data_IF_073372685256
#
_entry.id   IF_073372685256
#
_cell.length_a   1.000
_cell.length_b   1.000
_cell.length_c   1.000
_cell.angle_alpha   90.00
_cell.angle_beta   90.00
_cell.angle_gamma   90.00
#
_symmetry.space_group_name_H-M   'P 1'
#
loop_
_entity.id
_entity.type
_entity.pdbx_description
1 polymer ?
#
# COMPACT_ATOMS: atom_id res chain seq x y z
N UNK A 1 -18.50 9.03 12.57
CA UNK A 1 -17.79 9.83 11.69
C UNK A 1 -16.62 10.16 11.68
N UNK A 2 -16.18 9.00 10.39
CA UNK A 2 -14.42 9.10 10.20
C UNK A 2 -14.35 11.01 9.77
N UNK A 3 -13.28 11.28 10.27
CA UNK A 3 -12.96 12.96 10.25
C UNK A 3 -12.03 12.85 8.88
N UNK A 4 -12.29 13.71 7.55
CA UNK A 4 -11.46 13.38 6.65
C UNK A 4 -10.49 14.72 7.13
N UNK A 5 -9.69 13.25 7.00
CA UNK A 5 -8.30 14.18 7.29
C UNK A 5 -8.10 15.26 5.44
N UNK A 6 -7.84 16.31 5.90
CA UNK A 6 -7.50 17.24 4.55
C UNK A 6 -6.06 16.93 4.12
N UNK A 7 -6.27 17.34 2.50
CA UNK A 7 -5.27 16.82 1.71
C UNK A 7 -4.40 17.51 2.20
N UNK A 8 -2.67 16.84 2.02
CA UNK A 8 -1.59 17.41 2.48
C UNK A 8 -1.03 18.02 1.28
N UNK A 9 -0.20 18.83 1.15
CA UNK A 9 0.60 19.53 0.17
C UNK A 9 1.95 19.02 0.13
N UNK A 10 2.74 18.87 -1.08
CA UNK A 10 3.95 18.07 -1.67
C UNK A 10 4.90 18.92 -0.28
N UNK A 11 5.45 17.40 0.24
CA UNK A 11 6.16 18.03 1.83
C UNK A 11 7.87 17.81 1.14
N UNK A 12 8.28 17.53 0.13
CA UNK A 12 9.58 17.43 0.19
C UNK A 12 10.74 18.48 -0.67
N UNK A 13 11.79 19.29 0.54
CA UNK A 13 12.10 20.27 0.07
C UNK A 13 13.29 20.16 -1.22
N UNK A 14 13.35 20.81 -1.94
CA UNK A 14 14.08 21.24 -3.23
C UNK A 14 13.85 19.92 -4.26
N UNK A 15 12.61 19.38 -4.15
CA UNK A 15 11.97 18.46 -5.54
C UNK A 15 10.45 18.82 -5.91
N UNK A 16 10.93 18.96 -7.08
CA UNK A 16 9.43 19.92 -8.18
C UNK A 16 9.22 18.45 -8.64
N UNK A 17 7.96 18.06 -8.44
CA UNK A 17 7.51 16.82 -8.53
C UNK A 17 6.56 17.31 -10.34
N UNK A 18 6.73 15.95 -11.15
CA UNK A 18 5.89 16.47 -12.54
C UNK A 18 4.69 16.43 -12.14
N UNK A 19 3.89 16.83 -13.08
CA UNK A 19 2.14 17.12 -13.02
C UNK A 19 1.82 15.19 -12.89
N UNK A 20 0.79 15.32 -12.13
CA UNK A 20 0.23 14.10 -11.44
C UNK A 20 -0.66 13.98 -12.54
N UNK A 21 -0.59 12.48 -12.48
CA UNK A 21 -1.51 11.13 -13.66
C UNK A 21 -2.84 12.01 -13.62
N UNK A 22 -3.26 11.73 -11.82
CA UNK A 22 -4.33 12.46 -11.28
C UNK A 22 -4.81 12.36 -10.16
N UNK A 23 -5.63 13.69 -9.55
CA UNK A 23 -6.11 13.77 -8.36
C UNK A 23 -6.68 12.38 -7.54
N UNK A 24 -6.04 11.86 -6.22
CA UNK A 24 -6.68 10.55 -5.51
C UNK A 24 -7.75 11.30 -4.75
N UNK A 25 -9.35 10.32 -4.46
CA UNK A 25 -9.87 11.19 -3.51
C UNK A 25 -9.42 10.77 -2.03
N UNK A 26 -9.09 11.79 -1.07
CA UNK A 26 -8.88 10.97 0.29
C UNK A 26 -9.44 10.41 1.39
N UNK A 27 -9.56 9.24 0.63
CA UNK A 27 -10.19 7.79 1.45
C UNK A 27 -9.01 7.05 0.99
N UNK A 28 -7.67 7.17 2.01
CA UNK A 28 -7.00 5.92 1.70
C UNK A 28 -6.79 5.70 3.40
N UNK A 29 -6.70 4.38 3.23
CA UNK A 29 -6.20 3.89 4.97
C UNK A 29 -4.66 3.89 4.88
N UNK A 30 -4.92 3.82 6.26
CA UNK A 30 -3.00 3.52 6.89
C UNK A 30 -2.82 2.26 6.39
N UNK A 31 -1.74 2.45 6.93
CA UNK A 31 -0.80 1.09 6.34
C UNK A 31 -1.09 0.34 7.32
N UNK A 32 -0.95 -1.42 7.54
CA UNK A 32 -1.24 -2.41 8.22
C UNK A 32 -0.27 -2.86 9.25
N UNK A 33 0.49 -3.07 10.15
CA UNK A 33 1.91 -3.74 10.27
C UNK A 33 1.72 -5.09 10.42
N UNK A 34 1.74 -5.89 9.76
CA UNK A 34 1.91 -7.41 9.79
C UNK A 34 1.89 -8.25 11.15
N UNK A 35 2.82 -7.62 11.36
CA UNK A 35 3.47 -7.84 13.54
C UNK A 35 2.09 -7.61 13.98
N UNK A 36 0.97 -6.93 13.72
CA UNK A 36 0.06 -6.87 14.46
C UNK A 36 -1.40 -8.02 13.63
N UNK A 37 -1.41 -8.53 12.44
CA UNK A 37 -1.93 -9.05 12.23
C UNK A 37 -2.22 -10.50 12.68
N UNK A 38 -0.17 -11.24 12.93
CA UNK A 38 0.10 -12.24 13.42
C UNK A 38 -0.40 -12.33 14.65
N UNK A 39 -0.06 -11.24 15.54
CA UNK A 39 -0.86 -10.91 16.71
C UNK A 39 -2.78 -11.10 17.01
N UNK A 40 -3.54 -10.85 15.78
CA UNK A 40 -4.75 -11.13 15.91
C UNK A 40 -5.09 -12.25 15.45
N UNK A 41 -4.22 -13.06 14.74
CA UNK A 41 -4.35 -14.48 14.20
C UNK A 41 -4.56 -15.54 15.19
N UNK A 42 -3.57 -15.43 16.46
CA UNK A 42 -3.39 -16.13 17.73
C UNK A 42 -4.68 -16.18 19.04
N UNK A 43 -5.89 -16.06 18.73
CA UNK A 43 -7.21 -16.26 18.86
C UNK A 43 -7.29 -17.46 18.87
N UNK A 44 -7.73 -18.49 19.54
CA UNK A 44 -7.90 -19.62 18.87
C UNK A 44 -9.13 -20.68 18.49
N UNK A 45 -9.07 -20.40 17.14
CA UNK A 45 -9.89 -21.07 16.10
C UNK A 45 -9.37 -22.11 16.04
N UNK A 46 -9.89 -23.22 15.70
CA UNK A 46 -9.58 -24.62 15.40
C UNK A 46 -8.82 -24.70 13.98
N UNK A 47 -7.87 -26.06 14.21
CA UNK A 47 -7.00 -26.45 13.48
C UNK A 47 -7.16 -26.76 11.66
N UNK A 48 -8.48 -27.11 11.54
CA UNK A 48 -9.17 -27.51 10.60
C UNK A 48 -9.30 -26.18 9.81
N UNK A 49 -9.61 -25.24 9.43
CA UNK A 49 -9.99 -23.89 9.19
C UNK A 49 -8.96 -22.94 8.61
N UNK A 50 -7.65 -23.34 9.30
CA UNK A 50 -6.71 -22.67 9.51
C UNK A 50 -6.06 -22.07 8.20
N UNK A 51 -5.84 -23.12 6.99
CA UNK A 51 -5.03 -23.56 6.36
C UNK A 51 -5.59 -23.01 4.89
N UNK A 52 -7.31 -23.40 4.63
CA UNK A 52 -7.81 -23.08 3.76
C UNK A 52 -8.27 -21.57 3.54
N UNK A 53 -8.82 -20.79 4.79
CA UNK A 53 -9.58 -20.05 4.29
C UNK A 53 -8.83 -18.29 5.07
N UNK A 54 -7.36 -18.66 5.58
CA UNK A 54 -6.73 -17.62 5.86
C UNK A 54 -5.81 -17.04 4.55
N UNK A 55 -5.32 -17.84 3.76
CA UNK A 55 -4.45 -17.22 2.82
C UNK A 55 -5.55 -16.30 1.79
N UNK A 56 -7.10 -16.52 1.86
CA UNK A 56 -8.09 -15.97 0.43
C UNK A 56 -8.54 -14.27 1.13
N UNK A 57 -8.20 -14.90 2.82
CA UNK A 57 -9.20 -14.03 3.56
C UNK A 57 -7.95 -12.53 3.79
N UNK A 58 -6.70 -12.93 3.30
CA UNK A 58 -5.42 -11.97 4.04
C UNK A 58 -5.02 -10.54 3.13
N UNK A 59 -5.39 -10.40 1.70
CA UNK A 59 -4.81 -9.33 0.59
C UNK A 59 -5.87 -8.58 -0.17
N UNK A 60 -6.77 -9.23 -0.36
CA UNK A 60 -7.95 -8.77 -1.45
C UNK A 60 -8.85 -8.37 -0.42
N UNK A 61 -8.71 -8.78 0.61
CA UNK A 61 -9.97 -8.08 1.86
C UNK A 61 -9.12 -6.48 2.46
N UNK A 62 -7.63 -6.61 2.76
CA UNK A 62 -7.16 -5.00 3.01
C UNK A 62 -7.38 -4.33 1.61
N UNK A 63 -6.61 -4.47 0.51
CA UNK A 63 -7.07 -3.94 -0.30
C UNK A 63 -8.35 -3.40 -1.06
N UNK A 64 -9.50 -4.33 -0.50
CA UNK A 64 -11.23 -3.74 -0.49
C UNK A 64 -11.37 -2.72 0.41
N UNK A 65 -10.48 -3.13 1.61
CA UNK A 65 -10.74 -2.19 2.33
C UNK A 65 -9.91 -0.83 2.28
N UNK A 66 -9.09 -0.60 1.14
CA UNK A 66 -8.34 0.45 0.61
C UNK A 66 -9.21 1.36 -0.42
N UNK A 67 -9.92 0.94 -1.15
CA UNK A 67 -10.37 1.12 -2.03
C UNK A 67 -12.12 1.90 -2.12
N UNK A 68 -12.59 1.29 -1.24
CA UNK A 68 -14.53 1.11 -1.39
C UNK A 68 -15.09 2.41 -0.20
N UNK A 69 -15.47 3.41 -0.87
CA UNK A 69 -16.72 3.55 0.18
C UNK A 69 -17.17 2.79 1.19
N UNK A 70 -17.61 3.79 2.42
CA UNK A 70 -17.60 3.13 3.65
C UNK A 70 -18.79 2.00 3.70
N UNK A 71 -19.66 2.33 2.67
CA UNK A 71 -21.18 1.48 2.63
C UNK A 71 -20.73 0.45 1.94
N UNK A 72 -20.14 0.46 0.77
CA UNK A 72 -19.89 -0.39 -0.16
C UNK A 72 -18.96 -1.50 0.44
N UNK A 73 -17.91 -0.91 1.66
CA UNK A 73 -17.26 -1.68 2.36
C UNK A 73 -18.05 -2.91 3.18
N UNK A 74 -18.79 -1.74 3.81
CA UNK A 74 -19.77 -3.01 4.99
C UNK A 74 -20.36 -3.81 4.45
N UNK A 75 -21.02 -3.66 2.98
CA UNK A 75 -21.99 -4.69 2.24
C UNK A 75 -21.00 -5.93 1.86
N UNK A 76 -19.62 -5.58 1.32
CA UNK A 76 -18.95 -6.70 1.13
C UNK A 76 -18.51 -7.32 1.54
N UNK A 77 -18.42 -6.61 3.13
CA UNK A 77 -17.42 -7.66 4.49
C UNK A 77 -19.10 -8.80 5.11
N UNK A 78 -19.97 -7.82 5.15
CA UNK A 78 -21.21 -8.68 5.65
C UNK A 78 -21.82 -9.85 4.53
N UNK A 79 -22.03 -9.62 3.46
CA UNK A 79 -22.37 -10.41 2.29
C UNK A 79 -21.28 -12.02 1.91
N UNK A 80 -20.56 -11.05 1.60
CA UNK A 80 -18.88 -12.22 1.04
C UNK A 80 -17.59 -12.50 1.69
N UNK A 81 -17.93 -12.37 3.30
CA UNK A 81 -16.59 -12.38 4.07
C UNK A 81 -17.37 -13.16 5.24
N UNK A 82 -18.64 -12.35 5.96
CA UNK A 82 -19.55 -12.97 6.86
C UNK A 82 -20.26 -14.04 6.60
N UNK A 83 -20.97 -14.17 5.07
CA UNK A 83 -22.20 -14.76 4.58
C UNK A 83 -23.34 -14.40 4.97
N UNK A 84 -23.69 -13.21 4.69
CA UNK A 84 -24.85 -12.99 6.10
C UNK A 84 -26.41 -12.76 4.33
N UNK A 85 -27.06 -13.34 3.81
CA UNK A 85 -27.95 -13.17 3.14
C UNK A 85 -28.38 -11.09 2.75
N UNK A 86 -28.93 -10.60 1.43
CA UNK A 86 -28.72 -9.87 0.97
C UNK A 86 -30.17 -8.89 2.04
N UNK A 87 -31.42 -9.90 1.91
CA UNK A 87 -32.26 -9.18 3.00
C UNK A 87 -31.75 -8.58 5.15
N UNK A 88 -31.15 -9.46 4.93
CA UNK A 88 -30.54 -9.27 6.25
C UNK A 88 -29.21 -8.37 6.62
N UNK A 89 -28.62 -8.42 5.47
CA UNK A 89 -27.61 -6.89 5.48
C UNK A 89 -28.60 -5.59 4.86
N UNK A 90 -29.58 -6.17 4.25
CA UNK A 90 -30.52 -4.73 4.11
C UNK A 90 -31.01 -4.01 5.36
N UNK A 91 -31.73 -5.28 6.27
CA UNK A 91 -32.30 -4.33 7.32
C UNK A 91 -31.23 -3.59 8.16
N UNK A 92 -29.85 -4.94 8.54
CA UNK A 92 -29.16 -3.92 9.69
C UNK A 92 -28.26 -3.06 9.23
N UNK A 93 -28.28 -2.64 7.55
CA UNK A 93 -27.67 -1.39 7.17
C UNK A 93 -28.76 -0.29 6.58
N UNK A 94 -30.33 -0.13 6.98
CA UNK A 94 -31.21 0.56 6.93
C UNK A 94 -31.53 0.78 5.51
N UNK A 95 -31.25 0.01 4.74
CA UNK A 95 -31.51 -0.14 3.14
C UNK A 95 -32.07 -1.31 2.48
N UNK A 96 -32.25 -1.10 1.36
CA UNK A 96 -33.12 -1.82 0.01
C UNK A 96 -32.13 -3.38 0.07
N UNK A 97 -32.97 -4.31 -0.07
CA UNK A 97 -32.17 -5.74 -0.73
C UNK A 97 -31.37 -4.65 -2.21
N UNK A 98 -32.04 -4.39 -3.21
CA UNK A 98 -31.65 -3.59 -4.42
C UNK A 98 -30.25 -3.12 -4.33
N UNK A 99 -30.35 -1.97 -2.96
CA UNK A 99 -29.38 -1.08 -2.71
C UNK A 99 -28.35 -1.75 -2.36
N UNK A 100 -28.41 -3.04 -1.67
CA UNK A 100 -27.57 -4.19 -1.52
C UNK A 100 -26.62 -4.77 -2.48
N UNK A 101 -27.65 -5.23 -3.10
CA UNK A 101 -27.02 -5.68 -4.29
C UNK A 101 -25.98 -4.94 -5.13
N UNK A 102 -26.74 -3.63 -5.23
CA UNK A 102 -26.04 -2.71 -6.39
C UNK A 102 -24.92 -2.01 -5.76
N UNK A 103 -24.38 -1.97 -4.31
CA UNK A 103 -23.54 -1.83 -3.76
C UNK A 103 -22.52 -2.55 -3.63
N UNK A 104 -23.17 -4.04 -3.42
CA UNK A 104 -21.99 -4.77 -3.38
C UNK A 104 -21.65 -5.45 -5.30
N UNK A 105 -22.32 -5.24 -6.25
CA UNK A 105 -21.86 -4.96 -7.42
C UNK A 105 -20.97 -4.08 -8.01
N UNK A 106 -21.11 -2.45 -7.56
CA UNK A 106 -20.02 -1.53 -7.24
C UNK A 106 -18.88 -1.98 -6.61
N UNK A 107 -19.12 -2.19 -5.57
CA UNK A 107 -17.40 -2.71 -4.83
C UNK A 107 -16.73 -4.01 -5.32
N UNK A 108 -17.29 -4.66 -6.19
CA UNK A 108 -16.66 -5.46 -6.76
C UNK A 108 -16.10 -4.78 -8.19
N UNK A 109 -17.10 -4.11 -8.59
CA UNK A 109 -16.05 -2.97 -9.84
C UNK A 109 -15.20 -2.30 -9.78
N UNK A 110 -15.64 -1.42 -8.21
CA UNK A 110 -13.82 -1.06 -7.76
C UNK A 110 -12.82 -1.56 -7.72
N UNK A 111 -13.14 -2.70 -7.30
CA UNK A 111 -12.27 -3.16 -6.32
C UNK A 111 -11.34 -3.87 -7.85
N UNK A 112 -12.21 -4.03 -8.91
CA UNK A 112 -11.45 -4.59 -10.21
C UNK A 112 -11.07 -3.71 -11.49
N UNK A 113 -11.73 -2.34 -10.99
CA UNK A 113 -11.47 -1.44 -11.35
C UNK A 113 -9.69 -0.01 -10.92
N UNK A 114 -9.26 -0.71 -9.59
CA UNK A 114 -8.53 -0.12 -9.26
C UNK A 114 -7.15 -1.13 -8.47
N UNK A 115 -7.52 -2.25 -8.97
CA UNK A 115 -6.53 -3.68 -8.74
C UNK A 115 -6.49 -3.75 -10.81
N UNK A 116 -5.62 -3.38 -10.54
CA UNK A 116 -4.95 -3.34 -12.27
C UNK A 116 -5.29 -4.69 -12.73
N UNK A 117 -5.66 -4.98 -14.14
CA UNK A 117 -6.42 -6.51 -14.44
C UNK A 117 -5.88 -7.42 -13.73
N UNK A 118 -6.00 -8.22 -12.67
CA UNK A 118 -5.84 -9.52 -12.30
C UNK A 118 -5.56 -10.81 -13.21
N UNK A 119 -6.24 -10.69 -14.68
CA UNK A 119 -6.47 -11.63 -15.72
C UNK A 119 -4.96 -11.91 -16.42
N UNK A 120 -4.47 -11.27 -16.45
CA UNK A 120 -2.85 -11.34 -17.10
C UNK A 120 -1.42 -10.77 -16.51
N UNK A 121 -1.90 -10.75 -15.31
CA UNK A 121 -0.24 -10.54 -14.29
C UNK A 121 0.31 -11.55 -13.65
N UNK A 122 1.42 -12.09 -13.78
CA UNK A 122 2.04 -13.18 -13.17
C UNK A 122 1.69 -12.87 -11.77
N UNK A 123 1.88 -14.22 -10.73
CA UNK A 123 1.43 -14.11 -9.57
C UNK A 123 2.91 -13.44 -8.92
N UNK A 124 2.87 -12.54 -7.68
CA UNK A 124 3.55 -11.99 -6.91
C UNK A 124 4.68 -13.36 -5.77
N UNK A 125 5.69 -13.27 -5.88
CA UNK A 125 6.28 -13.92 -5.56
C UNK A 125 5.76 -14.36 -4.03
N UNK A 126 6.06 -15.65 -3.54
CA UNK A 126 5.36 -15.76 -2.35
C UNK A 126 6.68 -15.13 -0.96
N UNK A 127 5.34 -14.65 0.42
CA UNK A 127 5.97 -13.64 0.87
C UNK A 127 7.35 -14.45 2.14
N UNK A 128 8.33 -13.54 1.81
CA UNK A 128 9.59 -14.13 2.12
C UNK A 128 10.54 -15.23 1.43
N UNK A 129 9.89 -15.41 0.49
CA UNK A 129 10.60 -16.62 -0.50
C UNK A 129 12.21 -15.62 -1.07
N UNK A 130 12.91 -16.45 -1.04
CA UNK A 130 14.14 -16.15 -2.17
C UNK A 130 13.89 -15.21 -3.44
N UNK A 131 12.76 -15.33 -3.98
CA UNK A 131 12.60 -14.56 -5.34
C UNK A 131 11.98 -13.36 -4.83
N UNK A 132 10.62 -12.80 -3.71
CA UNK A 132 10.77 -11.78 -2.55
C UNK A 132 11.94 -11.01 -2.50
N UNK A 133 12.92 -11.63 -1.65
CA UNK A 133 14.49 -10.99 -1.16
C UNK A 133 15.11 -10.60 -1.81
N UNK A 134 15.43 -11.65 -3.24
CA UNK A 134 15.72 -10.85 -4.01
C UNK A 134 15.74 -9.23 -4.66
N UNK A 135 14.12 -9.78 -4.96
CA UNK A 135 14.13 -8.21 -5.48
C UNK A 135 14.16 -7.19 -4.41
N UNK A 136 13.57 -7.13 -3.23
CA UNK A 136 13.53 -6.56 -1.78
C UNK A 136 15.07 -5.66 -2.29
N UNK A 137 16.07 -6.58 -2.24
CA UNK A 137 17.66 -6.34 -1.83
C UNK A 137 17.83 -5.22 -3.07
N UNK A 138 17.19 -5.91 -4.70
CA UNK A 138 18.08 -5.17 -5.68
C UNK A 138 17.05 -3.44 -5.39
N UNK A 139 15.99 -3.23 -5.09
CA UNK A 139 15.03 -2.27 -4.83
C UNK A 139 15.72 -1.47 -3.79
N UNK A 140 16.52 -1.94 -2.54
CA UNK A 140 16.91 -1.14 -1.29
C UNK A 140 18.09 -0.66 -2.20
N UNK A 141 19.19 -1.31 -3.05
CA UNK A 141 20.51 -1.09 -3.29
C UNK A 141 20.01 0.15 -4.36
N UNK A 142 18.98 -0.11 -5.26
CA UNK A 142 18.98 1.04 -6.68
C UNK A 142 18.29 2.63 -5.21
N UNK A 143 17.71 2.19 -4.45
CA UNK A 143 17.09 3.07 -4.02
C UNK A 143 18.01 4.30 -2.89
N UNK A 144 19.32 3.59 -2.53
CA UNK A 144 19.91 3.85 -1.40
C UNK A 144 20.89 4.55 -2.26
N UNK A 145 21.09 4.11 -3.25
CA UNK A 145 22.74 4.47 -4.76
C UNK A 145 22.07 5.71 -4.79
N UNK A 146 20.68 6.11 -5.01
CA UNK A 146 20.23 6.91 -6.04
C UNK A 146 19.95 6.53 -7.65
N UNK A 147 20.52 5.61 -7.99
CA UNK A 147 20.41 4.33 -9.32
C UNK A 147 19.29 4.44 -9.97
N UNK A 148 18.61 5.51 -10.73
CA UNK A 148 17.67 5.86 -11.62
C UNK A 148 17.44 4.59 -12.23
N UNK A 149 18.32 3.72 -12.96
CA UNK A 149 17.95 3.17 -14.20
C UNK A 149 17.62 1.45 -13.76
N UNK A 150 18.37 1.33 -12.57
CA UNK A 150 18.33 0.51 -11.51
C UNK A 150 16.67 0.17 -10.65
N UNK A 151 16.65 1.29 -10.22
CA UNK A 151 15.26 1.45 -9.83
C UNK A 151 14.02 1.17 -11.19
N UNK A 152 13.93 2.23 -12.10
CA UNK A 152 13.53 1.73 -13.20
C UNK A 152 13.34 0.78 -13.83
N UNK A 153 14.30 0.15 -13.64
CA UNK A 153 14.36 -1.52 -14.52
C UNK A 153 13.29 -2.29 -13.81
N UNK A 154 13.39 -2.58 -12.21
CA UNK A 154 12.60 -2.72 -11.62
C UNK A 154 11.22 -2.76 -11.80
N UNK A 155 10.64 -1.45 -12.03
CA UNK A 155 9.35 -1.42 -12.21
C UNK A 155 8.31 -1.88 -13.64
N UNK A 156 7.37 -2.35 -13.19
CA UNK A 156 6.25 -2.56 -14.61
C UNK A 156 6.20 -1.28 -15.25
N UNK A 157 5.76 -1.29 -16.78
CA UNK A 157 5.47 -0.43 -17.75
C UNK A 157 4.33 0.65 -17.15
N UNK A 158 3.36 0.15 -16.27
CA UNK A 158 1.71 0.70 -15.96
C UNK A 158 1.82 0.88 -14.57
N UNK A 159 2.96 0.46 -13.77
CA UNK A 159 3.36 0.87 -12.23
C UNK A 159 2.78 2.52 -11.76
N UNK A 160 2.17 1.96 -10.96
CA UNK A 160 1.16 2.93 -10.06
C UNK A 160 1.90 3.33 -8.70
N UNK A 161 2.56 5.10 -8.72
CA UNK A 161 2.97 5.49 -7.78
C UNK A 161 2.04 6.38 -6.98
N UNK A 162 1.69 6.24 -5.76
CA UNK A 162 0.77 7.35 -4.62
C UNK A 162 1.72 7.66 -3.41
N UNK A 163 1.02 8.67 -2.53
CA UNK A 163 2.44 9.79 -1.84
C UNK A 163 0.97 9.85 -0.46
N UNK A 164 -0.07 9.01 -0.20
CA UNK A 164 -0.80 9.63 0.85
C UNK A 164 -0.42 9.91 2.04
N UNK A 165 -1.31 11.18 2.68
CA UNK A 165 -1.99 11.94 3.06
C UNK A 165 -1.82 12.95 1.28
N UNK A 166 -1.11 13.23 0.35
CA UNK A 166 -0.41 14.12 -0.75
C UNK A 166 -1.57 13.05 -1.95
N UNK A 167 -2.64 14.30 -2.43
CA UNK A 167 -3.79 13.23 -3.11
C UNK A 167 -2.77 13.42 -4.51
N UNK A 168 -1.32 13.02 -4.87
CA UNK A 168 -0.45 12.73 -6.31
C UNK A 168 -0.35 11.55 -6.06
N UNK A 169 -0.77 11.17 -7.59
CA UNK A 169 -1.49 9.32 -7.76
C UNK A 169 -0.48 9.89 -9.43
N UNK A 170 0.72 8.80 -9.70
CA UNK A 170 1.12 8.82 -10.75
C UNK A 170 1.08 7.26 -11.46
N UNK A 171 0.61 7.17 -12.76
CA UNK A 171 1.00 6.10 -13.23
C UNK A 171 1.65 5.94 -14.51
N UNK A 172 2.09 4.89 -14.76
CA UNK A 172 3.40 4.52 -15.71
C UNK A 172 4.64 4.80 -15.65
N UNK A 173 5.36 3.96 -16.19
CA UNK A 173 6.92 4.21 -15.94
C UNK A 173 7.74 5.26 -15.97
N UNK A 174 7.40 6.02 -17.10
CA UNK A 174 8.07 7.15 -17.25
C UNK A 174 7.48 8.08 -16.66
N UNK A 175 6.96 8.65 -16.34
CA UNK A 175 6.14 9.64 -15.09
C UNK A 175 6.69 9.06 -13.83
N UNK A 176 6.86 8.06 -13.46
CA UNK A 176 7.23 7.60 -12.09
C UNK A 176 8.70 7.87 -12.10
N UNK A 177 9.81 7.64 -13.10
CA UNK A 177 10.88 7.99 -13.69
C UNK A 177 11.33 9.16 -13.19
N UNK A 178 10.48 10.00 -14.01
CA UNK A 178 11.03 11.30 -13.86
C UNK A 178 10.76 12.01 -12.43
N UNK A 179 9.95 11.80 -11.76
CA UNK A 179 9.13 11.67 -10.24
C UNK A 179 11.02 11.65 -9.64
N UNK A 180 11.22 9.76 -9.77
CA UNK A 180 12.34 9.77 -8.78
C UNK A 180 13.58 10.41 -9.35
N UNK A 181 13.93 10.82 -10.53
CA UNK A 181 14.68 11.81 -10.79
C UNK A 181 15.06 13.10 -10.09
N UNK A 182 14.01 13.54 -10.12
CA UNK A 182 14.24 14.75 -9.09
C UNK A 182 14.37 14.73 -7.87
N UNK A 183 13.91 13.23 -7.31
CA UNK A 183 14.38 12.94 -5.85
C UNK A 183 15.54 12.73 -5.66
N UNK A 184 15.77 11.80 -6.32
CA UNK A 184 17.31 11.32 -6.50
C UNK A 184 18.27 12.70 -6.59
N UNK A 185 17.82 13.55 -7.70
CA UNK A 185 18.53 14.83 -7.77
C UNK A 185 18.58 16.14 -7.03
N UNK A 186 17.83 15.80 -5.89
CA UNK A 186 17.60 16.43 -4.99
C UNK A 186 19.14 16.72 -3.48
N UNK A 187 19.76 15.14 -4.35
CA UNK A 187 20.97 15.38 -3.26
C UNK A 187 20.94 14.64 -1.95
N UNK A 188 19.58 14.32 -1.76
CA UNK A 188 19.35 13.58 -0.56
C UNK A 188 19.38 12.36 -0.29
N UNK A 189 20.17 11.93 0.77
CA UNK A 189 20.56 10.60 1.04
C UNK A 189 19.19 9.87 2.16
N UNK A 190 18.85 8.88 1.82
CA UNK A 190 17.54 7.78 2.58
C UNK A 190 18.12 6.49 2.95
N UNK A 191 18.03 5.94 4.22
CA UNK A 191 18.72 4.66 4.20
C UNK A 191 17.02 4.04 4.87
N UNK A 192 16.88 2.44 4.18
CA UNK A 192 15.80 1.88 4.04
C UNK A 192 15.75 0.76 5.06
N UNK A 193 14.88 1.11 6.27
CA UNK A 193 15.03 -0.13 7.06
C UNK A 193 13.96 -0.85 6.73
N UNK A 194 13.85 -2.80 6.42
CA UNK A 194 12.99 -3.40 6.19
C UNK A 194 12.09 -3.40 6.83
N UNK A 195 10.73 -4.02 6.46
CA UNK A 195 9.43 -4.16 7.23
C UNK A 195 8.51 -4.52 6.72
N UNK A 196 7.30 -5.34 6.82
CA UNK A 196 6.05 -5.56 6.34
C UNK A 196 4.63 -4.95 6.62
N UNK A 197 4.13 -4.96 5.58
CA UNK A 197 3.14 -3.99 5.46
C UNK A 197 1.75 -4.48 4.67
N UNK A 198 0.63 -4.85 5.16
CA UNK A 198 -0.42 -5.68 4.45
C UNK A 198 -0.24 -6.55 3.64
N UNK A 199 1.25 -7.51 4.52
CA UNK A 199 1.31 -8.65 3.64
C UNK A 199 2.60 -8.58 2.42
N UNK A 200 3.13 -7.20 2.41
CA UNK A 200 3.58 -6.55 1.23
C UNK A 200 5.02 -6.11 1.91
N UNK A 201 6.11 -6.43 1.01
CA UNK A 201 7.18 -5.90 1.45
C UNK A 201 7.23 -4.43 1.26
N UNK A 202 7.74 -3.55 2.93
CA UNK A 202 7.78 -1.89 3.06
C UNK A 202 8.90 -2.11 3.96
N UNK A 203 9.02 -0.56 3.96
CA UNK A 203 10.40 0.06 4.25
C UNK A 203 9.96 1.12 4.85
N UNK A 204 10.98 1.83 6.03
CA UNK A 204 10.59 2.69 6.55
C UNK A 204 11.68 3.91 6.20
N UNK A 205 11.31 4.65 5.82
CA UNK A 205 12.78 5.30 4.60
C UNK A 205 13.29 6.48 5.70
N UNK A 206 14.42 6.63 6.26
CA UNK A 206 14.86 7.59 7.10
C UNK A 206 16.05 8.47 6.37
N UNK A 207 16.04 10.07 6.14
CA UNK A 207 16.50 10.87 5.41
C UNK A 207 17.78 10.76 6.57
N UNK A 208 19.14 11.18 6.05
CA UNK A 208 20.40 11.37 6.53
C UNK A 208 20.45 12.70 6.53
N UNK A 209 20.43 13.50 7.60
CA UNK A 209 20.91 14.50 8.24
C UNK A 209 22.13 14.77 8.21
N UNK A 210 22.83 16.12 7.76
CA UNK A 210 24.40 16.91 7.79
C UNK A 210 24.93 16.64 9.06
N UNK A 211 24.30 16.34 10.21
CA UNK A 211 24.54 16.18 11.83
C UNK A 211 24.63 14.31 12.19
N UNK A 212 24.68 13.86 10.90
CA UNK A 212 24.67 12.28 10.99
C UNK A 212 23.29 11.38 11.78
N UNK A 213 22.20 12.09 12.25
CA UNK A 213 21.41 11.83 12.93
C UNK A 213 19.94 11.42 11.60
N UNK A 214 19.12 10.58 11.73
CA UNK A 214 18.74 9.57 10.36
C UNK A 214 16.80 10.22 10.80
N UNK A 215 16.44 11.03 10.06
CA UNK A 215 15.18 11.33 10.46
C UNK A 215 13.97 10.21 9.58
N UNK A 216 12.90 9.36 10.28
CA UNK A 216 11.99 9.22 9.49
C UNK A 216 10.93 9.73 8.69
N UNK A 217 11.08 9.67 7.33
CA UNK A 217 10.50 10.52 6.35
C UNK A 217 9.17 9.96 5.82
N UNK A 218 8.87 8.76 6.13
CA UNK A 218 7.92 8.27 5.81
C UNK A 218 7.92 6.48 5.58
N UNK A 219 7.04 5.58 5.31
CA UNK A 219 6.63 4.53 4.85
C UNK A 219 6.70 3.56 3.47
N UNK A 220 7.70 3.30 2.47
CA UNK A 220 6.96 2.74 1.72
C UNK A 220 6.41 0.79 1.24
N UNK A 221 5.33 0.86 1.16
CA UNK A 221 4.72 -0.26 0.22
C UNK A 221 4.91 -0.58 -1.14
N UNK A 222 5.35 -1.43 -0.73
CA UNK A 222 5.68 -2.30 -2.43
C UNK A 222 4.44 -3.65 -2.77
N UNK A 223 3.81 -3.28 -3.63
CA UNK A 223 3.24 -4.43 -4.42
C UNK A 223 3.92 -5.09 -5.67
N UNK A 224 4.19 -6.19 -5.50
CA UNK A 224 5.18 -6.96 -6.59
C UNK A 224 4.19 -7.58 -7.41
N UNK A 225 4.54 -8.30 -8.28
CA UNK A 225 3.79 -9.06 -9.70
C UNK A 225 5.42 -9.87 -10.24
N UNK A 226 5.30 -10.77 -10.39
CA UNK A 226 6.57 -11.53 -11.12
C UNK A 226 7.53 -11.22 -10.53
N UNK A 227 9.16 -10.63 -11.38
CA UNK A 227 9.81 -10.31 -10.85
C UNK A 227 9.77 -8.62 -10.65
N UNK A 228 8.73 -8.02 -10.74
CA UNK A 228 8.63 -6.60 -11.23
C UNK A 228 7.57 -5.60 -9.54
N UNK A 229 7.70 -5.13 -9.61
CA UNK A 229 7.01 -3.67 -8.81
C UNK A 229 5.94 -3.06 -9.57
N UNK A 230 4.63 -3.68 -9.42
CA UNK A 230 3.57 -2.55 -9.86
C UNK A 230 2.43 -1.75 -9.42
N UNK A 231 3.10 -1.79 -7.99
CA UNK A 231 2.71 -0.19 -7.04
C UNK A 231 3.30 -0.27 -5.72
N UNK A 232 3.60 1.34 -5.67
CA UNK A 232 4.28 1.78 -4.42
C UNK A 232 4.22 3.17 -3.93
N UNK A 233 2.98 2.74 -2.79
CA UNK A 233 2.82 3.60 -1.96
C UNK A 233 3.89 4.04 -1.06
N UNK A 234 3.34 5.89 -0.81
CA UNK A 234 4.22 6.28 0.28
C UNK A 234 3.82 7.17 1.42
N UNK A 235 3.12 6.15 2.16
CA UNK A 235 2.81 7.11 3.75
C UNK A 235 3.74 8.14 3.95
N UNK A 236 3.45 9.39 5.10
CA UNK A 236 4.16 9.85 5.73
C UNK A 236 4.42 9.32 7.13
N UNK A 237 5.21 10.37 7.64
CA UNK A 237 5.74 9.85 8.75
C UNK A 237 4.73 9.45 10.01
N UNK A 238 3.60 10.04 9.94
CA UNK A 238 2.52 9.32 11.15
C UNK A 238 2.36 8.22 11.58
N UNK A 239 2.49 7.33 10.44
CA UNK A 239 2.43 5.95 10.15
C UNK A 239 3.79 5.18 11.39
N UNK A 240 4.91 5.71 11.41
CA UNK A 240 6.13 4.85 12.32
C UNK A 240 5.73 4.23 13.54
N UNK A 241 5.20 4.99 14.48
CA UNK A 241 4.53 4.66 16.00
C UNK A 241 4.31 3.13 15.60
N UNK A 242 3.03 3.08 14.89
CA UNK A 242 2.43 1.38 14.87
C UNK A 242 3.10 0.15 13.72
N UNK A 243 4.65 0.71 13.90
CA UNK A 243 5.25 0.24 13.05
C UNK A 243 6.55 -0.08 14.17
N UNK A 244 5.91 0.50 15.67
CA UNK A 244 7.38 -0.02 16.54
C UNK A 244 9.02 0.34 16.18
N UNK A 245 8.68 1.60 15.64
CA UNK A 245 9.74 2.32 14.63
C UNK A 245 10.15 3.91 15.05
N UNK A 246 11.22 3.87 15.31
CA UNK A 246 11.67 5.74 16.00
C UNK A 246 11.81 6.11 15.20
N UNK A 247 11.02 7.44 15.53
CA UNK A 247 10.82 8.68 14.13
C UNK A 247 12.68 9.27 14.17
N UNK A 248 13.79 8.99 14.94
CA UNK A 248 15.00 9.48 14.76
C UNK A 248 15.88 8.19 14.76
N UNK A 249 17.28 7.82 14.47
CA UNK A 249 17.58 7.11 14.54
C UNK A 249 19.06 7.58 14.53
N UNK A 250 20.07 6.59 15.55
CA UNK A 250 21.07 7.41 15.80
C UNK A 250 22.21 7.22 14.26
N UNK A 251 23.22 7.93 13.76
CA UNK A 251 24.18 7.62 12.91
C UNK A 251 24.28 6.18 13.07
N UNK A 252 24.59 5.83 11.72
CA UNK A 252 25.49 3.71 11.35
C UNK A 252 26.64 3.77 11.76
#
# INVERSE_FOLDING_TARGET
>A
SANRRPAKEFDMPGVEPPEPTRLGEVVWLEPFPDALLERAIDVPLGPEARYEQTEAISLAFVTALQVLPPRQLAVLILRDVLGFHANEVADMLDSTVESVNSLLKRAKASLLGRLPPTHEREPAPAPDSPAEQALVAKFIRAYESGDLDALVALLTDDIFFSMPPIPLEYQGRDVVARLFASIFGSGRRVDLVPTRANGQPAFVAYLRASTGIRHGTGLFVLTLTGDRICAFTRFDNSVLPWFGLPRSLPSR
#
